data_IF_757867604365
#
_entry.id   IF_757867604365
#
_cell.length_a   1.000
_cell.length_b   1.000
_cell.length_c   1.000
_cell.angle_alpha   90.00
_cell.angle_beta   90.00
_cell.angle_gamma   90.00
#
_symmetry.space_group_name_H-M   'P 1'
#
loop_
_entity.id
_entity.type
_entity.pdbx_description
1 polymer ?
#
# COMPACT_ATOMS: atom_id res chain seq x y z
N UNK A 1 -2.14 12.61 62.39
CA UNK A 1 -0.77 11.94 61.38
C UNK A 1 -1.64 10.97 60.13
N UNK A 2 -2.37 11.53 59.53
CA UNK A 2 -3.61 11.12 57.85
C UNK A 2 -2.76 10.95 56.81
N UNK A 3 -1.84 9.78 56.96
CA UNK A 3 -1.35 9.80 55.39
C UNK A 3 -2.01 9.43 54.13
N UNK A 4 -2.59 10.68 53.18
CA UNK A 4 -1.79 10.11 52.30
C UNK A 4 -2.75 8.86 50.93
N UNK A 5 -4.04 8.91 51.16
CA UNK A 5 -4.43 8.62 50.47
C UNK A 5 -5.46 8.75 49.44
N UNK A 6 -4.85 10.11 48.78
CA UNK A 6 -5.28 10.94 47.25
C UNK A 6 -4.32 10.59 46.41
N UNK A 7 -2.88 10.03 46.81
CA UNK A 7 -2.30 9.41 45.37
C UNK A 7 -2.47 8.68 45.17
N UNK A 8 -3.14 7.67 45.58
CA UNK A 8 -3.08 6.20 45.06
C UNK A 8 -4.17 6.55 43.80
N UNK A 9 -5.34 7.06 43.52
CA UNK A 9 -6.20 6.90 42.44
C UNK A 9 -5.72 7.69 41.33
N UNK A 10 -5.14 9.04 41.31
CA UNK A 10 -4.05 9.34 40.51
C UNK A 10 -3.63 8.36 39.80
N UNK A 11 -2.30 7.77 40.53
CA UNK A 11 -1.47 6.69 40.35
C UNK A 11 -1.70 5.72 39.64
N UNK A 12 -3.16 5.11 39.94
CA UNK A 12 -4.57 4.35 38.88
C UNK A 12 -5.01 4.99 37.74
N UNK A 13 -5.06 6.21 37.59
CA UNK A 13 -5.13 6.46 36.50
C UNK A 13 -4.20 6.94 35.52
N UNK A 14 -3.14 7.43 36.10
CA UNK A 14 -1.78 7.69 35.14
C UNK A 14 -1.90 6.27 34.31
N UNK A 15 -1.66 5.20 35.36
CA UNK A 15 -1.24 3.34 34.18
C UNK A 15 -2.34 3.46 33.91
N UNK A 16 -3.76 3.73 33.60
CA UNK A 16 -4.70 3.12 32.84
C UNK A 16 -5.08 4.05 31.52
N UNK A 17 -4.23 4.93 31.52
CA UNK A 17 -4.15 6.14 30.42
C UNK A 17 -2.73 6.11 29.85
N UNK A 18 -2.03 5.38 29.93
CA UNK A 18 -0.42 4.96 29.33
C UNK A 18 -0.57 3.72 29.39
N UNK A 19 -1.36 2.67 29.60
CA UNK A 19 -1.60 1.39 28.61
C UNK A 19 -3.12 1.57 28.07
N UNK A 20 -4.11 2.61 28.09
CA UNK A 20 -4.87 2.71 26.71
C UNK A 20 -4.31 3.17 25.59
N UNK A 21 -3.40 4.33 26.01
CA UNK A 21 -2.22 4.80 24.94
C UNK A 21 -1.76 3.65 23.92
N UNK A 22 -1.13 2.74 25.19
CA UNK A 22 -0.13 1.92 24.53
C UNK A 22 -1.34 0.35 23.44
N UNK A 23 -2.10 0.57 24.03
CA UNK A 23 -2.86 -0.12 23.14
C UNK A 23 -3.45 0.26 22.26
N UNK A 24 -3.85 1.69 21.92
CA UNK A 24 -4.25 2.42 20.82
C UNK A 24 -2.93 2.47 19.82
N UNK A 25 -1.65 2.63 20.21
CA UNK A 25 -0.53 2.52 19.54
C UNK A 25 -0.17 1.22 19.14
N UNK A 26 -0.44 0.22 19.87
CA UNK A 26 -0.36 -1.12 19.05
C UNK A 26 -1.45 -1.75 18.06
N UNK A 27 -2.54 -1.11 18.51
CA UNK A 27 -3.52 -0.89 17.54
C UNK A 27 -3.72 -0.20 15.92
N UNK A 28 -2.93 0.81 16.38
CA UNK A 28 -2.86 1.61 15.22
C UNK A 28 -1.37 0.79 14.69
N UNK A 29 -0.54 0.00 15.09
CA UNK A 29 0.52 -0.38 14.60
C UNK A 29 0.45 -1.88 13.50
N UNK A 30 -0.92 -2.06 14.24
CA UNK A 30 -1.70 -3.34 13.60
C UNK A 30 -2.08 -3.14 12.11
N UNK A 31 -2.29 -1.61 11.83
CA UNK A 31 -3.24 -1.33 10.93
C UNK A 31 -1.84 -0.90 9.80
N UNK A 32 -0.90 -1.09 10.15
CA UNK A 32 0.82 -0.80 9.25
C UNK A 32 1.67 -1.89 8.42
N UNK A 33 0.76 -2.62 8.25
CA UNK A 33 1.21 -4.05 7.72
C UNK A 33 0.12 -4.15 6.15
N UNK A 34 1.44 -4.63 4.77
CA UNK A 34 0.63 -4.68 3.88
C UNK A 34 -0.19 -6.06 3.60
N UNK A 35 -1.09 -6.06 3.62
CA UNK A 35 -2.10 -7.14 3.81
C UNK A 35 -1.79 -8.26 2.59
N UNK A 36 -1.96 -9.14 3.87
CA UNK A 36 -1.21 -10.88 2.70
C UNK A 36 -2.54 -11.12 1.89
N UNK A 37 -2.05 -11.17 1.29
CA UNK A 37 -2.64 -12.20 -0.32
C UNK A 37 -3.69 -13.25 -0.08
N UNK A 38 -5.25 -13.18 0.05
CA UNK A 38 -5.62 -14.49 0.95
C UNK A 38 -5.78 -15.57 -0.19
N UNK A 39 -4.82 -16.13 -0.53
CA UNK A 39 -4.31 -16.74 -1.70
C UNK A 39 -2.69 -16.73 -1.86
N UNK A 40 -2.12 -17.10 -0.98
CA UNK A 40 -0.69 -17.58 -0.82
C UNK A 40 0.16 -18.18 -2.23
N UNK A 41 0.81 -17.88 -2.74
CA UNK A 41 1.49 -18.74 -4.08
C UNK A 41 2.18 -19.76 -2.85
N UNK A 42 1.67 -21.25 -2.69
CA UNK A 42 2.07 -22.61 -2.26
C UNK A 42 2.90 -23.22 -2.79
N UNK A 43 2.13 -23.43 -4.22
CA UNK A 43 3.08 -24.70 -5.28
C UNK A 43 4.28 -24.29 -6.15
N UNK A 44 5.10 -25.10 -5.94
CA UNK A 44 6.36 -24.95 -6.70
C UNK A 44 6.47 -25.65 -7.98
N UNK A 45 7.21 -24.75 -9.13
CA UNK A 45 7.45 -25.55 -10.55
C UNK A 45 8.93 -25.78 -10.57
N UNK A 46 9.51 -27.03 -10.86
CA UNK A 46 11.15 -27.18 -10.85
C UNK A 46 11.10 -26.75 -12.76
N UNK A 47 11.73 -26.46 -12.92
CA UNK A 47 12.39 -26.10 -14.36
C UNK A 47 13.93 -26.51 -14.61
N UNK A 48 14.63 -27.33 -15.30
CA UNK A 48 15.57 -27.43 -15.50
C UNK A 48 15.88 -26.60 -17.22
N UNK A 49 16.99 -25.97 -17.18
CA UNK A 49 17.86 -25.26 -18.50
C UNK A 49 19.49 -25.11 -18.57
N UNK A 50 19.39 -24.95 -19.63
CA UNK A 50 20.84 -24.65 -20.22
C UNK A 50 21.42 -23.10 -19.75
N UNK A 51 22.90 -23.10 -19.37
CA UNK A 51 23.06 -21.62 -19.44
C UNK A 51 22.55 -20.69 -20.11
N UNK A 52 22.76 -21.07 -21.48
CA UNK A 52 22.19 -19.82 -22.57
C UNK A 52 20.76 -19.77 -22.42
N UNK A 53 19.70 -20.63 -22.28
CA UNK A 53 18.10 -20.09 -22.45
C UNK A 53 18.03 -19.26 -20.35
N UNK A 54 19.08 -19.87 -19.61
CA UNK A 54 18.89 -18.91 -18.90
C UNK A 54 18.96 -17.44 -18.79
N UNK A 55 20.37 -17.25 -19.49
CA UNK A 55 20.86 -16.02 -19.51
C UNK A 55 19.71 -15.45 -20.57
N UNK A 56 19.59 -15.67 -21.65
CA UNK A 56 18.56 -15.26 -22.45
C UNK A 56 16.74 -14.80 -21.10
N UNK A 57 16.87 -15.33 -20.66
CA UNK A 57 15.48 -15.19 -19.99
C UNK A 57 16.01 -14.32 -18.36
N UNK A 58 17.00 -14.26 -17.97
CA UNK A 58 17.31 -13.25 -17.24
C UNK A 58 17.31 -11.78 -18.24
N UNK A 59 17.85 -11.38 -19.10
CA UNK A 59 18.36 -10.60 -20.25
C UNK A 59 16.60 -9.63 -20.41
N UNK A 60 15.78 -11.35 -20.91
CA UNK A 60 14.18 -10.15 -21.07
C UNK A 60 13.80 -9.95 -19.71
N UNK A 61 13.94 -10.62 -18.56
CA UNK A 61 12.85 -10.15 -17.24
C UNK A 61 13.55 -8.51 -17.02
N UNK A 62 14.81 -8.42 -17.10
CA UNK A 62 15.92 -7.14 -16.77
C UNK A 62 15.70 -6.52 -18.08
N UNK A 63 15.16 -6.22 -18.99
CA UNK A 63 14.82 -5.33 -20.33
C UNK A 63 13.47 -5.23 -19.40
N UNK A 64 12.95 -5.89 -18.92
CA UNK A 64 10.81 -5.26 -18.65
C UNK A 64 11.43 -4.84 -16.84
N UNK A 65 12.32 -4.93 -16.53
CA UNK A 65 12.58 -4.38 -15.20
C UNK A 65 11.40 -5.38 -14.11
N UNK A 66 11.52 -6.93 -14.85
CA UNK A 66 10.73 -7.71 -13.89
C UNK A 66 11.93 -8.82 -12.91
N UNK A 67 11.36 -9.26 -11.93
CA UNK A 67 11.76 -10.31 -11.38
C UNK A 67 12.18 -11.43 -12.16
N UNK A 68 13.34 -12.41 -12.61
CA UNK A 68 13.15 -13.73 -13.23
C UNK A 68 11.70 -14.77 -12.53
N UNK A 69 11.43 -14.50 -11.48
CA UNK A 69 9.96 -15.58 -11.03
C UNK A 69 8.82 -14.90 -11.61
N UNK A 70 8.19 -13.77 -11.49
CA UNK A 70 7.08 -13.19 -12.18
C UNK A 70 7.31 -13.05 -13.21
N UNK A 71 8.31 -12.58 -14.37
CA UNK A 71 8.07 -12.90 -15.61
C UNK A 71 7.99 -14.04 -16.15
N UNK A 72 8.54 -15.52 -15.86
CA UNK A 72 8.45 -16.40 -16.12
C UNK A 72 7.22 -17.09 -15.17
N UNK A 73 6.56 -16.36 -14.45
CA UNK A 73 5.06 -17.00 -14.44
C UNK A 73 4.39 -16.30 -15.28
N UNK A 74 4.52 -14.71 -15.78
CA UNK A 74 3.66 -14.36 -16.44
C UNK A 74 3.50 -14.72 -17.83
N UNK A 75 4.58 -15.16 -18.74
CA UNK A 75 4.62 -15.79 -19.74
C UNK A 75 4.23 -17.44 -20.37
N UNK A 76 4.58 -18.51 -18.32
CA UNK A 76 4.16 -19.42 -18.87
C UNK A 76 2.42 -19.42 -18.45
N UNK A 77 1.62 -18.37 -17.93
CA UNK A 77 0.20 -18.53 -17.85
C UNK A 77 -0.52 -17.17 -19.37
N UNK A 78 0.76 -16.92 -20.10
CA UNK A 78 0.11 -16.47 -20.96
C UNK A 78 -0.85 -15.06 -20.48
N UNK A 79 0.38 -14.02 -19.74
CA UNK A 79 -0.52 -13.17 -19.07
C UNK A 79 0.03 -12.19 -19.87
N UNK A 80 -0.88 -10.65 -19.84
CA UNK A 80 0.02 -9.69 -20.23
C UNK A 80 1.16 -8.98 -19.58
N UNK A 81 2.44 -8.93 -20.12
CA UNK A 81 3.75 -8.26 -19.47
C UNK A 81 3.00 -6.88 -18.87
N UNK A 82 3.27 -6.26 -17.78
CA UNK A 82 3.06 -4.94 -17.33
C UNK A 82 4.13 -3.90 -17.97
N UNK A 83 3.44 -2.91 -18.35
CA UNK A 83 4.22 -1.95 -18.88
C UNK A 83 4.38 -0.74 -17.44
N UNK A 84 6.09 -1.55 -17.35
CA UNK A 84 6.77 -0.58 -16.05
C UNK A 84 6.64 1.12 -15.88
N UNK A 85 6.84 1.58 -17.10
CA UNK A 85 7.28 2.75 -17.66
C UNK A 85 5.49 3.92 -17.44
N UNK A 86 4.56 3.00 -17.95
CA UNK A 86 3.45 3.66 -18.08
C UNK A 86 2.48 3.27 -16.52
N UNK A 87 2.93 2.22 -15.61
CA UNK A 87 2.55 2.11 -14.90
C UNK A 87 3.04 3.38 -13.61
N UNK A 88 4.23 3.98 -13.91
CA UNK A 88 5.19 4.27 -13.06
C UNK A 88 3.97 5.33 -12.92
N UNK A 89 3.81 6.32 -14.48
CA UNK A 89 3.30 7.55 -14.89
C UNK A 89 1.96 7.53 -14.01
N UNK A 90 1.19 6.40 -14.55
CA UNK A 90 0.27 6.17 -13.63
C UNK A 90 -0.16 6.76 -12.15
N UNK A 91 1.12 5.41 -11.66
CA UNK A 91 1.17 5.73 -10.00
C UNK A 91 1.42 7.54 -9.70
N UNK A 92 2.14 8.00 -10.72
CA UNK A 92 2.15 9.36 -9.95
C UNK A 92 1.23 10.66 -10.54
N UNK A 93 0.62 10.62 -11.23
CA UNK A 93 -0.98 11.63 -11.84
C UNK A 93 -2.07 10.55 -10.21
N UNK A 94 -2.12 9.27 -10.16
CA UNK A 94 -2.67 8.95 -8.86
C UNK A 94 -2.31 9.72 -7.67
N UNK A 95 -1.02 9.74 -7.57
CA UNK A 95 -0.50 10.86 -6.36
C UNK A 95 -0.62 11.83 -6.18
N UNK A 96 -0.52 12.75 -7.28
CA UNK A 96 -1.03 14.25 -7.98
C UNK A 96 -1.89 14.02 -7.48
N UNK A 97 -3.09 13.56 -7.57
CA UNK A 97 -4.40 14.09 -7.62
C UNK A 97 -4.98 13.75 -6.40
N UNK A 98 -4.28 13.00 -5.43
CA UNK A 98 -4.24 12.57 -3.75
C UNK A 98 -3.65 13.81 -3.21
N UNK A 99 -2.96 14.33 -3.62
CA UNK A 99 -1.97 15.91 -3.31
C UNK A 99 -2.59 17.19 -3.39
N UNK A 100 -3.44 17.35 -5.03
CA UNK A 100 -4.59 18.23 -5.14
C UNK A 100 -6.11 18.08 -4.14
N UNK A 101 -6.40 16.70 -3.70
CA UNK A 101 -7.87 16.45 -2.82
C UNK A 101 -7.31 17.07 -1.80
N UNK A 102 -5.87 16.39 -0.69
CA UNK A 102 -5.50 17.05 0.44
C UNK A 102 -5.38 18.58 0.28
N UNK A 103 -4.92 19.33 -0.23
CA UNK A 103 -4.73 20.94 -0.09
C UNK A 103 -6.57 21.60 -0.32
N UNK A 104 -7.45 20.99 -1.22
CA UNK A 104 -8.39 21.20 -1.57
C UNK A 104 -9.52 21.01 0.13
N UNK A 105 -8.44 19.74 0.86
CA UNK A 105 -8.75 20.09 2.77
C UNK A 105 -8.15 21.29 3.32
N UNK A 106 -7.71 22.55 2.68
CA UNK A 106 -8.01 23.65 3.21
C UNK A 106 -9.13 24.42 3.77
N UNK A 107 -9.33 25.52 4.16
CA UNK A 107 -10.91 26.25 4.68
C UNK A 107 -11.02 26.95 3.29
N UNK A 108 -10.80 26.71 2.39
CA UNK A 108 -10.56 28.31 1.15
C UNK A 108 -12.10 27.72 0.12
N UNK A 109 -13.02 26.86 0.59
CA UNK A 109 -13.78 25.93 -0.11
C UNK A 109 -14.86 26.35 0.44
N UNK A 110 -16.31 25.75 -0.12
CA UNK A 110 -17.73 25.93 0.55
C UNK A 110 -17.91 24.26 0.73
N UNK A 111 -18.29 23.42 1.85
CA UNK A 111 -18.48 22.24 2.27
C UNK A 111 -18.95 21.49 0.97
N UNK A 112 -20.08 21.96 0.47
CA UNK A 112 -20.10 21.25 -1.01
C UNK A 112 -19.41 21.36 -1.98
N UNK A 113 -18.85 22.78 -2.79
CA UNK A 113 -17.81 22.32 -3.74
C UNK A 113 -16.84 21.17 -3.31
N UNK A 114 -16.30 21.85 -2.02
CA UNK A 114 -15.04 20.22 -1.28
C UNK A 114 -15.72 18.81 -1.85
N UNK A 115 -17.05 18.63 -1.31
CA UNK A 115 -17.45 17.37 -1.28
C UNK A 115 -17.54 16.71 -3.20
N UNK A 116 -17.93 17.52 -3.59
CA UNK A 116 -18.38 17.05 -5.35
C UNK A 116 -17.06 16.77 -5.67
N UNK A 117 -16.01 17.76 -5.55
CA UNK A 117 -15.00 17.98 -6.32
C UNK A 117 -13.65 16.81 -5.88
N UNK A 118 -13.69 16.20 -4.51
CA UNK A 118 -13.38 14.96 -3.90
C UNK A 118 -13.86 13.64 -4.43
N UNK A 119 -15.17 13.68 -4.77
CA UNK A 119 -16.04 12.65 -5.25
C UNK A 119 -14.88 12.15 -6.46
N UNK A 120 -14.64 13.52 -7.69
CA UNK A 120 -13.96 13.23 -8.97
C UNK A 120 -12.75 13.07 -8.66
N UNK A 121 -12.17 13.45 -7.88
CA UNK A 121 -10.96 13.25 -7.96
C UNK A 121 -10.46 11.87 -7.31
N UNK A 122 -11.34 11.30 -6.43
CA UNK A 122 -11.38 9.67 -5.79
C UNK A 122 -11.97 8.64 -6.80
N UNK A 123 -13.01 8.97 -8.06
CA UNK A 123 -13.12 8.43 -9.41
C UNK A 123 -12.26 8.37 -10.02
N UNK A 124 -11.44 9.50 -10.41
CA UNK A 124 -10.31 9.34 -11.32
C UNK A 124 -9.54 8.85 -10.71
N UNK A 125 -8.51 9.14 -9.59
CA UNK A 125 -7.63 8.19 -9.12
C UNK A 125 -8.27 6.57 -8.96
N UNK A 126 -9.52 5.93 -8.81
CA UNK A 126 -9.68 4.64 -8.93
C UNK A 126 -9.58 3.92 -10.46
N UNK A 127 -10.27 5.24 -11.14
CA UNK A 127 -10.02 4.32 -12.94
C UNK A 127 -8.63 4.08 -13.17
N UNK A 128 -7.81 5.27 -12.70
CA UNK A 128 -6.27 4.86 -12.80
C UNK A 128 -5.63 3.71 -12.07
N UNK A 129 -6.26 3.56 -11.08
CA UNK A 129 -5.38 2.45 -10.30
C UNK A 129 -6.14 1.15 -11.07
N UNK A 130 -6.96 0.56 -12.01
CA UNK A 130 -7.67 -0.51 -12.53
C UNK A 130 -6.62 -0.01 -13.59
N UNK A 131 -6.22 0.46 -14.31
CA UNK A 131 -5.40 0.45 -15.56
C UNK A 131 -4.06 0.18 -15.03
N UNK A 132 -3.95 0.03 -13.91
CA UNK A 132 -2.28 -0.52 -13.44
C UNK A 132 -2.26 -1.47 -13.42
N UNK A 133 -1.11 -2.76 -14.50
CA UNK A 133 -1.35 -3.78 -14.65
C UNK A 133 -0.43 -4.01 -13.68
N UNK A 134 0.35 -4.85 -12.60
CA UNK A 134 1.86 -4.63 -11.98
C UNK A 134 2.45 -7.03 -12.42
#
# INVERSE_FOLDING_TARGET
MEENTEDWESLFEEEFEKVDRQNQFIARGKLGGRSRSAAPKSERLGLRFTIQEMKMLKERADKKKLKLTDYSRLILLEKELPDYEKNIMLTEYATNFRRIGNYMKKEMFTEKERADLLGEIEEAIKGIKTQVKW
#
